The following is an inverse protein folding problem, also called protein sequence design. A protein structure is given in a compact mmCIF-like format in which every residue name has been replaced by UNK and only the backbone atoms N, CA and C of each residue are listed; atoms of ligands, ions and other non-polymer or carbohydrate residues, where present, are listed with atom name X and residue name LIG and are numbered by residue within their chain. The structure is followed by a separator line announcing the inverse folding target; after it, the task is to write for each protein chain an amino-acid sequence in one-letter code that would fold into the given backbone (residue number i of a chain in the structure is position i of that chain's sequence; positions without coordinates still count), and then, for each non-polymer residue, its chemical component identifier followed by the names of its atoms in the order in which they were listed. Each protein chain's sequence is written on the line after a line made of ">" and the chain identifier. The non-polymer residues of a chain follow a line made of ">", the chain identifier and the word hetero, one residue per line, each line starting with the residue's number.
data_IF_165914708696
#
_entry.id   IF_165914708696
#
_cell.length_a   1.000
_cell.length_b   1.000
_cell.length_c   1.000
_cell.angle_alpha   90.00
_cell.angle_beta   90.00
_cell.angle_gamma   90.00
#
_symmetry.space_group_name_H-M   'P 1'
#
loop_
_entity.id
_entity.type
_entity.pdbx_description
1 polymer ?
#
# COMPACT_ATOMS: atom_id res chain seq x y z
N UNK A 1 0.97 4.16 18.25
CA UNK A 1 1.19 2.64 18.15
C UNK A 1 0.37 2.90 16.65
N UNK A 2 0.56 3.22 15.49
CA UNK A 2 -0.20 2.85 14.16
C UNK A 2 0.29 2.09 13.24
N UNK A 3 0.02 1.00 13.11
CA UNK A 3 0.08 0.24 11.99
C UNK A 3 -0.42 0.95 10.71
N UNK A 4 0.45 0.42 9.20
CA UNK A 4 -0.33 1.26 8.24
C UNK A 4 0.23 -0.32 7.17
N UNK A 5 -1.19 -0.69 6.80
CA UNK A 5 -1.18 -1.45 5.48
C UNK A 5 -0.86 -0.95 4.32
N UNK A 6 0.26 -1.21 3.45
CA UNK A 6 0.97 -0.91 2.63
C UNK A 6 0.86 -1.59 1.73
N UNK A 7 0.07 -1.03 0.43
CA UNK A 7 -0.27 -1.91 -0.86
C UNK A 7 0.47 -1.42 -2.27
N UNK A 8 0.86 -2.44 -3.09
CA UNK A 8 2.06 -1.63 -3.59
C UNK A 8 1.33 -2.42 -5.24
N UNK A 9 1.26 -1.20 -6.37
CA UNK A 9 0.37 -1.71 -7.51
C UNK A 9 2.08 -1.41 -8.48
N UNK A 10 1.89 -1.99 -9.48
CA UNK A 10 2.78 -2.07 -11.04
C UNK A 10 2.05 -1.01 -12.00
N UNK A 11 3.04 -0.11 -12.16
CA UNK A 11 2.30 0.93 -13.45
C UNK A 11 2.12 0.51 -14.23
N UNK A 12 1.87 0.95 -15.53
CA UNK A 12 2.04 1.11 -17.18
C UNK A 12 3.28 1.92 -17.42
N UNK A 13 3.85 2.76 -16.43
CA UNK A 13 5.22 3.35 -16.98
C UNK A 13 6.44 2.56 -16.40
N UNK A 14 5.69 1.11 -15.55
CA UNK A 14 7.17 -0.05 -15.15
C UNK A 14 7.46 0.54 -13.83
N UNK A 15 7.06 1.45 -13.13
CA UNK A 15 7.37 1.80 -12.00
C UNK A 15 6.30 1.27 -11.15
N UNK A 16 6.68 0.96 -9.19
CA UNK A 16 5.54 0.84 -8.06
C UNK A 16 4.93 2.36 -7.56
N UNK A 17 3.69 2.17 -7.92
CA UNK A 17 2.60 3.00 -6.64
C UNK A 17 2.84 2.54 -5.46
N UNK A 18 2.38 3.35 -4.38
CA UNK A 18 2.36 2.56 -3.18
C UNK A 18 0.91 3.17 -2.19
N UNK A 19 -0.21 2.86 -1.95
CA UNK A 19 -1.02 3.28 -1.18
C UNK A 19 -1.11 3.05 0.36
N UNK A 20 -1.35 3.87 1.00
CA UNK A 20 -1.15 3.44 2.68
C UNK A 20 -2.85 3.37 3.13
N UNK A 21 -3.10 2.30 3.84
CA UNK A 21 -4.24 2.05 4.90
C UNK A 21 -3.77 3.02 6.01
N UNK A 22 -3.84 3.46 6.66
CA UNK A 22 -4.08 3.12 8.36
C UNK A 22 -4.98 2.34 9.27
N UNK A 23 -4.39 1.92 10.35
CA UNK A 23 -5.31 0.89 11.24
C UNK A 23 -5.85 -0.18 10.10
N UNK A 24 -5.63 -0.42 10.14
CA UNK A 24 -5.71 -2.03 9.36
C UNK A 24 -6.67 -3.11 9.79
N UNK A 25 -7.36 -4.08 9.26
CA UNK A 25 -8.16 -4.77 10.01
C UNK A 25 -7.11 -5.79 10.48
N UNK A 26 -7.03 -6.76 11.68
CA UNK A 26 -5.90 -7.71 11.37
C UNK A 26 -6.42 -9.00 12.86
N UNK A 27 -6.22 -10.16 11.74
CA UNK A 27 -5.13 -10.54 11.13
C UNK A 27 -5.59 -10.27 9.35
N UNK A 28 -4.68 -9.69 8.65
CA UNK A 28 -4.88 -9.23 7.37
C UNK A 28 -5.16 -10.74 6.23
N UNK A 29 -6.34 -10.85 5.89
CA UNK A 29 -6.65 -11.60 4.87
C UNK A 29 -6.10 -11.82 3.07
N UNK A 30 -4.99 -12.17 2.81
CA UNK A 30 -4.50 -12.33 1.69
C UNK A 30 -5.42 -12.60 0.01
N UNK A 31 -6.84 -12.98 0.76
CA UNK A 31 -7.62 -13.49 -0.33
C UNK A 31 -8.47 -12.15 -0.56
N UNK A 32 -9.15 -11.64 0.51
CA UNK A 32 -10.40 -10.26 0.44
C UNK A 32 -9.09 -8.96 0.20
N UNK A 33 -7.83 -8.84 0.79
CA UNK A 33 -6.60 -8.31 0.35
C UNK A 33 -6.54 -8.31 -1.34
N UNK A 34 -6.62 -9.11 -1.98
CA UNK A 34 -5.72 -9.07 -3.33
C UNK A 34 -7.74 -9.01 -3.97
N UNK A 35 -8.93 -9.16 -3.59
CA UNK A 35 -10.01 -8.26 -4.20
C UNK A 35 -10.01 -7.02 -4.62
N UNK A 36 -9.63 -6.52 -3.40
CA UNK A 36 -9.71 -5.08 -2.77
C UNK A 36 -8.87 -4.25 -4.00
N UNK A 37 -7.64 -5.07 -3.95
CA UNK A 37 -6.64 -4.34 -4.64
C UNK A 37 -6.91 -4.41 -6.37
N UNK A 38 -7.41 -5.62 -6.72
CA UNK A 38 -8.11 -5.61 -8.26
C UNK A 38 -9.59 -4.63 -8.19
N UNK A 39 -10.18 -4.38 -7.53
CA UNK A 39 -10.88 -3.30 -7.60
C UNK A 39 -10.69 -2.12 -7.90
N UNK A 40 -9.35 -1.63 -6.61
CA UNK A 40 -8.95 -0.28 -7.13
C UNK A 40 -8.53 -0.11 -7.96
N UNK A 41 -7.28 -1.19 -8.89
CA UNK A 41 -7.18 -1.20 -10.16
C UNK A 41 -8.38 -1.17 -11.72
N UNK A 42 -9.39 -1.60 -10.96
CA UNK A 42 -10.93 -1.37 -12.01
C UNK A 42 -11.21 -0.11 -11.72
N UNK A 43 -11.24 0.37 -10.95
CA UNK A 43 -11.79 1.61 -10.45
C UNK A 43 -11.05 2.47 -11.39
N UNK A 44 -9.79 2.42 -12.22
CA UNK A 44 -8.98 2.96 -12.29
C UNK A 44 -9.41 4.65 -12.04
N UNK A 45 -9.40 5.10 -10.66
CA UNK A 45 -9.58 5.96 -9.59
C UNK A 45 -8.33 6.60 -9.19
N UNK A 46 -7.42 6.15 -9.03
CA UNK A 46 -6.21 6.88 -8.72
C UNK A 46 -4.88 6.77 -9.75
N UNK A 47 -4.64 7.36 -9.64
CA UNK A 47 -3.37 8.16 -10.64
C UNK A 47 -2.08 8.51 -9.77
N UNK A 48 -1.13 7.74 -10.07
CA UNK A 48 0.13 8.16 -9.54
C UNK A 48 0.98 8.95 -10.34
N UNK A 49 2.11 9.42 -9.75
CA UNK A 49 3.08 10.00 -10.68
C UNK A 49 4.03 9.56 -11.53
N UNK A 50 3.78 8.12 -11.80
CA UNK A 50 4.38 7.03 -12.80
C UNK A 50 3.11 6.45 -13.29
N UNK A 51 2.06 6.96 -13.51
CA UNK A 51 1.19 6.92 -14.36
C UNK A 51 0.11 5.55 -14.08
N UNK A 52 -1.03 4.81 -14.62
CA UNK A 52 -1.92 3.69 -13.88
C UNK A 52 -1.65 3.25 -13.21
N UNK A 53 -2.48 2.43 -12.34
CA UNK A 53 -2.01 1.31 -11.48
C UNK A 53 -2.60 0.22 -12.42
N UNK A 54 -2.13 -1.00 -13.15
CA UNK A 54 -2.12 -1.78 -14.16
C UNK A 54 -1.92 -3.41 -13.33
N UNK A 55 -1.16 -3.36 -12.19
CA UNK A 55 -1.27 -4.90 -11.90
C UNK A 55 -1.10 -4.74 -9.89
N UNK A 56 -1.38 -5.82 -9.52
CA UNK A 56 -0.93 -6.31 -7.99
C UNK A 56 0.78 -6.33 -7.92
N UNK A 57 1.38 -5.65 -7.02
CA UNK A 57 2.59 -6.16 -7.06
C UNK A 57 2.81 -6.27 -5.41
N UNK A 58 1.71 -6.50 -4.52
CA UNK A 58 1.98 -7.16 -3.06
C UNK A 58 1.46 -5.93 -2.11
N UNK A 59 1.44 -6.40 -1.19
CA UNK A 59 1.41 -5.76 0.41
C UNK A 59 2.22 -5.93 1.63
N UNK A 60 2.31 -4.89 2.42
CA UNK A 60 2.54 -5.48 3.73
C UNK A 60 2.50 -4.55 4.54
N UNK A 61 2.21 -4.92 6.10
CA UNK A 61 1.90 -4.34 7.24
C UNK A 61 3.21 -3.80 7.37
N UNK A 62 3.41 -2.33 7.98
CA UNK A 62 4.17 -1.37 7.72
C UNK A 62 4.05 -0.71 9.72
N UNK A 63 5.04 -1.26 10.70
CA UNK A 63 4.84 -0.75 11.86
C UNK A 63 6.14 0.35 12.48
N UNK A 64 5.66 1.57 12.10
CA UNK A 64 7.26 2.27 12.62
C UNK A 64 7.46 2.63 14.31
N UNK A 65 8.53 2.33 14.57
CA UNK A 65 9.03 2.78 16.37
C UNK A 65 9.77 4.16 16.06
N UNK A 66 9.42 5.21 16.51
CA UNK A 66 10.75 6.36 16.25
C UNK A 66 11.04 6.68 18.10
N UNK A 67 12.29 6.67 17.56
CA UNK A 67 13.14 6.74 19.42
C UNK A 67 13.63 8.04 18.89
N UNK A 68 13.77 9.24 19.67
CA UNK A 68 14.27 10.25 19.69
C UNK A 68 15.63 10.27 20.47
N UNK A 69 16.56 10.69 20.29
CA UNK A 69 17.64 11.03 20.83
C UNK A 69 18.15 12.75 20.87
N UNK A 70 18.57 13.09 22.33
CA UNK A 70 19.40 13.93 22.50
C UNK A 70 20.65 14.34 21.71
N UNK A 71 21.07 15.26 21.18
CA UNK A 71 22.40 15.22 20.63
C UNK A 71 23.11 16.50 21.47
N UNK A 72 24.33 15.93 22.62
CA UNK A 72 24.85 17.14 23.26
C UNK A 72 26.23 17.70 22.43
#
# INVERSE_FOLDING_TARGET
>A
MAKTLELQFGTDLGKVARLTVDNPIEPVDPAALKVAMDSIIASNAFFSAYGNLVSVGGARVVERNVTEYEII
#
